data_IF_794922507593
#
_entry.id   IF_794922507593
#
_cell.length_a   1.000
_cell.length_b   1.000
_cell.length_c   1.000
_cell.angle_alpha   90.00
_cell.angle_beta   90.00
_cell.angle_gamma   90.00
#
_symmetry.space_group_name_H-M   'P 1'
#
loop_
_entity.id
_entity.type
_entity.pdbx_description
1 polymer ?
#
# COMPACT_ATOMS: atom_id res chain seq x y z
N UNK A 1 -18.71 91.85 26.21
CA UNK A 1 -17.27 91.18 26.41
C UNK A 1 -17.22 89.80 27.16
N UNK A 2 -17.94 88.85 26.13
CA UNK A 2 -18.50 87.54 26.31
C UNK A 2 -18.30 86.44 25.47
N UNK A 3 -18.00 86.71 24.06
CA UNK A 3 -18.07 86.34 22.55
C UNK A 3 -16.66 86.40 22.03
N UNK A 4 -15.55 86.91 23.18
CA UNK A 4 -13.89 87.04 22.83
C UNK A 4 -13.21 85.49 23.68
N UNK A 5 -14.51 85.16 24.83
CA UNK A 5 -13.77 83.67 24.84
C UNK A 5 -14.26 82.74 24.73
N UNK A 6 -15.17 82.57 23.67
CA UNK A 6 -15.79 81.21 22.82
C UNK A 6 -14.95 81.10 21.72
N UNK A 7 -14.27 82.43 21.12
CA UNK A 7 -13.55 82.31 19.85
C UNK A 7 -12.07 80.92 20.34
N UNK A 8 -11.23 81.17 21.05
CA UNK A 8 -9.92 80.02 21.66
C UNK A 8 -10.50 79.05 21.99
N UNK A 9 -11.51 78.87 22.94
CA UNK A 9 -11.87 78.07 23.28
C UNK A 9 -12.53 76.31 21.84
N UNK A 10 -12.90 77.41 20.88
CA UNK A 10 -13.23 76.72 19.67
C UNK A 10 -12.05 76.42 18.74
N UNK A 11 -11.38 77.09 18.64
CA UNK A 11 -10.01 77.02 18.63
C UNK A 11 -8.98 75.81 19.10
N UNK A 12 -9.02 75.90 20.45
CA UNK A 12 -8.60 74.62 21.43
C UNK A 12 -9.12 73.62 20.88
N UNK A 13 -10.58 73.41 21.16
CA UNK A 13 -11.42 72.36 20.99
C UNK A 13 -10.98 71.69 19.48
N UNK A 14 -11.26 72.39 18.17
CA UNK A 14 -11.31 72.18 17.43
C UNK A 14 -9.36 72.11 16.93
N UNK A 15 -8.61 72.29 17.38
CA UNK A 15 -6.93 71.27 17.73
C UNK A 15 -7.14 70.16 18.07
N UNK A 16 -7.24 70.12 19.46
CA UNK A 16 -7.75 68.73 20.00
C UNK A 16 -8.41 68.15 19.23
N UNK A 17 -9.17 68.13 18.55
CA UNK A 17 -10.07 67.33 17.80
C UNK A 17 -9.17 66.63 16.61
N UNK A 18 -8.22 68.03 15.98
CA UNK A 18 -7.54 67.74 14.78
C UNK A 18 -6.35 66.79 15.29
N UNK A 19 -5.78 66.79 16.46
CA UNK A 19 -4.91 66.12 17.22
C UNK A 19 -5.32 64.97 17.41
N UNK A 20 -6.22 64.26 17.74
CA UNK A 20 -6.92 63.42 17.91
C UNK A 20 -7.04 62.91 17.02
N UNK A 21 -7.81 63.10 15.30
CA UNK A 21 -7.88 62.44 14.32
C UNK A 21 -6.74 62.13 13.41
N UNK A 22 -5.60 63.30 14.10
CA UNK A 22 -4.29 63.03 13.30
C UNK A 22 -3.14 61.41 14.18
N UNK A 23 -3.16 61.49 15.35
CA UNK A 23 -2.66 60.83 16.03
C UNK A 23 -3.57 59.88 15.84
N UNK A 24 -4.84 59.36 15.78
CA UNK A 24 -5.48 58.05 15.18
C UNK A 24 -4.91 57.27 14.23
N UNK A 25 -4.96 58.39 12.81
CA UNK A 25 -4.32 57.84 11.76
C UNK A 25 -2.92 57.61 11.32
N UNK A 26 -1.90 58.62 11.85
CA UNK A 26 -0.67 58.58 11.75
C UNK A 26 0.07 57.47 13.23
N UNK A 27 0.62 56.20 13.09
CA UNK A 27 1.60 55.90 14.26
C UNK A 27 2.41 56.42 14.81
N UNK A 28 2.44 57.75 15.11
CA UNK A 28 3.62 58.88 15.61
C UNK A 28 4.65 57.53 16.40
N UNK A 29 4.49 56.47 17.15
CA UNK A 29 4.93 55.97 17.74
C UNK A 29 6.16 55.08 17.15
N UNK A 30 5.41 54.30 16.15
CA UNK A 30 5.53 53.62 15.48
C UNK A 30 6.98 53.81 14.41
N UNK A 31 6.80 55.29 13.89
CA UNK A 31 8.01 56.34 13.14
C UNK A 31 8.71 56.23 13.70
N UNK A 32 8.42 56.59 15.15
CA UNK A 32 9.76 57.24 15.92
C UNK A 32 10.53 55.80 16.13
N UNK A 33 10.31 54.46 16.56
CA UNK A 33 10.64 52.82 16.42
C UNK A 33 11.06 52.54 15.81
N UNK A 34 11.50 53.03 14.58
CA UNK A 34 11.45 52.68 12.94
C UNK A 34 13.06 53.44 13.19
N UNK A 35 12.85 55.03 13.22
CA UNK A 35 14.02 56.05 12.78
C UNK A 35 15.09 56.09 13.73
N UNK A 36 14.91 55.22 15.11
CA UNK A 36 16.10 55.15 16.35
C UNK A 36 16.54 53.52 16.05
N UNK A 37 15.75 52.96 15.24
CA UNK A 37 15.98 51.65 14.80
C UNK A 37 16.81 51.41 13.49
N UNK A 38 17.26 53.00 12.71
CA UNK A 38 17.79 53.06 11.47
C UNK A 38 17.23 52.60 10.20
N UNK A 39 15.68 52.87 10.12
CA UNK A 39 14.87 51.86 9.31
C UNK A 39 14.02 53.80 8.93
N UNK A 40 14.86 54.10 7.18
CA UNK A 40 14.03 55.18 6.76
C UNK A 40 12.79 55.44 6.31
N UNK A 41 11.30 55.16 7.19
CA UNK A 41 10.13 55.54 6.77
C UNK A 41 9.85 56.79 7.06
N UNK A 42 8.99 57.20 6.00
CA UNK A 42 8.38 58.69 6.03
C UNK A 42 7.30 58.70 7.04
N UNK A 43 6.53 59.71 7.38
CA UNK A 43 5.32 60.04 8.18
C UNK A 43 4.00 59.56 7.03
N UNK A 44 4.40 60.00 5.49
CA UNK A 44 3.38 59.97 4.46
C UNK A 44 3.31 58.25 4.31
N UNK A 45 4.51 57.69 4.36
CA UNK A 45 4.25 56.41 3.70
C UNK A 45 3.64 55.30 4.60
N UNK A 46 3.78 55.92 5.78
CA UNK A 46 2.68 54.91 6.93
C UNK A 46 1.43 55.38 6.67
N UNK A 47 1.03 56.51 6.37
CA UNK A 47 -0.33 56.86 5.99
C UNK A 47 -1.09 56.42 4.64
N UNK A 48 0.11 56.23 3.76
CA UNK A 48 -0.24 55.72 2.62
C UNK A 48 -0.45 54.03 2.13
N UNK A 49 0.31 53.27 3.78
CA UNK A 49 -0.26 52.00 3.85
C UNK A 49 -1.85 51.94 4.79
N UNK A 50 -2.00 52.42 5.17
CA UNK A 50 -3.43 52.58 5.49
C UNK A 50 -4.71 53.03 4.79
N UNK A 51 -4.09 53.52 3.80
CA UNK A 51 -5.05 53.61 2.49
C UNK A 51 -4.92 52.42 1.71
N UNK A 52 -3.73 52.19 1.73
CA UNK A 52 -3.69 50.40 0.99
C UNK A 52 -4.45 49.43 1.82
N UNK A 53 -5.30 49.82 2.65
CA UNK A 53 -5.22 48.48 3.99
C UNK A 53 -3.76 47.64 3.93
N UNK A 54 -2.68 48.10 4.15
CA UNK A 54 -2.16 47.54 4.83
C UNK A 54 -1.30 47.75 5.85
N UNK A 55 -1.42 47.17 7.95
CA UNK A 55 -1.41 47.50 8.65
C UNK A 55 0.02 47.90 8.58
N UNK A 56 0.44 49.19 9.05
CA UNK A 56 2.07 49.87 9.27
C UNK A 56 2.40 48.79 10.49
N UNK A 57 1.78 48.24 11.39
CA UNK A 57 2.21 47.59 12.82
C UNK A 57 2.50 46.30 12.43
N UNK A 58 2.35 45.70 11.34
CA UNK A 58 2.68 44.05 10.58
C UNK A 58 4.19 44.51 9.84
N UNK A 59 4.29 45.78 9.62
CA UNK A 59 5.27 45.92 8.01
C UNK A 59 6.78 46.49 8.92
N UNK A 60 6.31 47.37 9.65
CA UNK A 60 7.37 48.35 10.54
C UNK A 60 8.29 47.51 11.18
N UNK A 61 7.56 46.45 12.62
CA UNK A 61 8.80 45.58 12.60
C UNK A 61 9.16 44.48 11.94
N UNK A 62 8.69 43.79 11.16
CA UNK A 62 9.40 43.44 10.44
C UNK A 62 10.90 43.78 9.75
N UNK A 63 10.82 45.23 8.99
CA UNK A 63 11.72 45.67 8.45
C UNK A 63 12.67 46.21 9.73
N UNK A 64 12.37 46.46 11.06
CA UNK A 64 13.08 46.40 11.90
C UNK A 64 14.01 45.50 12.34
N UNK A 65 13.49 44.45 12.32
CA UNK A 65 14.00 43.21 12.54
C UNK A 65 14.91 43.00 11.30
N UNK A 66 14.69 42.91 9.95
CA UNK A 66 15.59 42.55 9.15
C UNK A 66 16.82 43.40 8.95
N UNK A 67 16.65 44.89 8.85
CA UNK A 67 17.36 45.64 9.30
C UNK A 67 18.51 45.65 10.16
N UNK A 68 18.03 45.17 11.45
CA UNK A 68 19.17 45.03 12.52
C UNK A 68 19.78 43.05 12.58
N UNK A 69 19.09 42.84 11.54
CA UNK A 69 20.00 41.57 11.03
C UNK A 69 20.90 41.53 9.92
N UNK A 70 20.85 42.23 9.56
CA UNK A 70 21.92 43.32 8.26
C UNK A 70 20.98 42.45 6.89
N UNK A 71 19.92 42.21 6.79
CA UNK A 71 19.57 42.12 5.72
C UNK A 71 18.93 43.45 5.24
N UNK A 72 19.50 44.29 4.43
CA UNK A 72 19.49 45.58 4.28
C UNK A 72 18.54 45.76 2.77
N UNK A 73 18.45 44.38 2.03
CA UNK A 73 18.02 44.16 0.61
C UNK A 73 16.80 44.18 0.91
N UNK A 74 15.40 44.17 1.71
CA UNK A 74 14.30 43.77 1.66
C UNK A 74 13.87 45.29 1.93
N UNK A 75 13.02 45.19 0.72
CA UNK A 75 12.46 46.76 0.91
C UNK A 75 10.87 46.81 1.62
N UNK A 76 10.65 47.48 1.64
CA UNK A 76 8.51 47.84 2.27
C UNK A 76 8.28 47.94 1.08
N UNK A 77 8.41 48.05 -0.01
CA UNK A 77 7.36 47.60 -0.84
C UNK A 77 6.71 46.19 -1.32
N UNK A 78 7.89 45.48 -1.16
CA UNK A 78 8.36 43.76 -1.09
C UNK A 78 7.40 43.25 -0.09
N UNK A 79 7.92 43.87 1.09
CA UNK A 79 6.90 43.33 2.06
C UNK A 79 5.27 43.82 2.53
N UNK A 80 4.94 44.73 1.52
CA UNK A 80 3.81 45.20 1.48
C UNK A 80 3.10 44.60 0.40
N UNK A 81 3.92 43.96 -0.45
CA UNK A 81 3.24 43.36 -1.78
C UNK A 81 3.19 42.46 -1.21
N UNK A 82 4.13 41.34 -0.40
CA UNK A 82 3.93 40.27 0.55
C UNK A 82 2.44 39.78 1.46
N UNK A 83 2.25 41.02 1.88
CA UNK A 83 1.10 40.82 2.83
C UNK A 83 -0.51 41.09 2.18
N UNK A 84 -0.18 41.50 0.79
CA UNK A 84 -1.44 42.05 0.26
C UNK A 84 -1.54 40.92 -0.75
N UNK A 85 -0.62 39.97 -0.67
CA UNK A 85 -0.59 38.87 -1.79
C UNK A 85 -1.15 37.45 -0.75
N UNK A 86 -1.57 37.94 0.95
CA UNK A 86 -2.15 37.40 1.64
C UNK A 86 -1.18 36.65 2.62
N UNK A 87 0.23 36.65 2.65
CA UNK A 87 1.55 36.05 3.07
C UNK A 87 1.10 36.80 4.60
N UNK A 88 2.19 36.06 5.58
CA UNK A 88 2.77 36.13 6.69
C UNK A 88 3.85 36.97 6.74
N UNK A 89 4.03 38.22 6.93
CA UNK A 89 5.60 38.97 6.51
C UNK A 89 5.95 38.48 8.18
N UNK A 90 5.55 38.51 9.47
CA UNK A 90 6.30 37.85 10.10
C UNK A 90 7.51 36.62 10.47
N UNK A 91 6.37 35.86 9.94
CA UNK A 91 6.67 34.22 10.02
C UNK A 91 8.16 34.55 8.77
N UNK A 92 8.07 35.11 7.67
CA UNK A 92 8.84 35.28 6.96
C UNK A 92 10.26 36.15 7.21
N UNK A 93 10.24 37.24 7.87
CA UNK A 93 10.95 37.99 8.18
C UNK A 93 11.43 37.54 9.07
N UNK A 94 11.23 36.45 9.99
CA UNK A 94 12.11 35.58 11.28
C UNK A 94 12.23 34.61 10.55
N UNK A 95 12.34 33.70 9.22
CA UNK A 95 12.80 32.98 9.21
C UNK A 95 14.35 33.54 8.39
N UNK A 96 13.84 34.53 7.64
CA UNK A 96 15.41 35.09 7.11
C UNK A 96 16.21 35.57 7.68
N UNK A 97 16.12 36.21 9.15
CA UNK A 97 16.84 36.27 10.21
C UNK A 97 17.67 35.04 10.80
N UNK A 98 16.64 33.96 11.05
CA UNK A 98 17.00 32.61 10.94
C UNK A 98 18.11 31.92 9.58
N UNK A 99 17.50 32.03 9.20
CA UNK A 99 18.77 31.91 7.72
C UNK A 99 20.11 32.59 7.70
N UNK A 100 19.59 33.88 8.23
CA UNK A 100 20.95 34.58 7.96
C UNK A 100 22.39 34.24 8.79
N UNK A 101 21.55 34.06 9.97
CA UNK A 101 22.47 33.70 11.30
C UNK A 101 22.84 32.53 11.13
N UNK A 102 22.03 31.56 10.62
CA UNK A 102 22.71 29.83 10.35
C UNK A 102 23.14 29.86 8.83
N UNK A 103 23.88 30.80 8.27
CA UNK A 103 24.53 31.19 7.13
C UNK A 103 23.71 30.27 6.02
N UNK A 104 22.64 30.34 5.87
CA UNK A 104 21.74 29.67 4.74
C UNK A 104 21.38 30.67 3.95
N UNK A 105 21.71 30.47 2.52
CA UNK A 105 21.37 31.51 1.30
C UNK A 105 19.40 30.94 0.86
N UNK A 106 18.70 32.37 1.53
CA UNK A 106 17.06 32.03 1.36
C UNK A 106 17.22 33.90 0.74
N UNK A 107 16.77 33.67 -0.45
CA UNK A 107 16.22 34.89 -1.24
C UNK A 107 15.17 35.22 -0.52
N UNK A 108 14.70 36.77 -0.04
CA UNK A 108 13.32 36.92 -0.02
C UNK A 108 11.97 36.43 -0.95
N UNK A 109 12.30 36.25 -2.08
CA UNK A 109 11.29 36.38 -3.04
C UNK A 109 11.09 34.29 -2.84
N UNK A 110 12.16 33.97 -2.53
CA UNK A 110 11.94 32.59 -2.01
C UNK A 110 11.04 32.13 -0.57
N UNK A 111 11.37 32.81 0.27
CA UNK A 111 10.91 32.60 1.26
C UNK A 111 9.07 32.99 1.34
N UNK A 112 8.87 34.23 0.53
CA UNK A 112 7.46 34.33 0.18
C UNK A 112 7.05 33.24 -0.66
N UNK A 113 7.21 32.85 -1.47
CA UNK A 113 6.93 32.06 -2.45
C UNK A 113 6.70 30.60 -1.26
N UNK A 114 7.54 30.17 -0.58
CA UNK A 114 7.03 28.79 0.67
C UNK A 114 5.76 29.08 1.25
N UNK A 115 6.15 30.63 2.06
CA UNK A 115 4.65 31.01 2.67
C UNK A 115 3.10 30.69 1.89
N UNK A 116 3.39 31.65 0.51
CA UNK A 116 2.21 31.66 -0.18
C UNK A 116 1.98 30.24 -0.42
N UNK A 117 2.75 29.21 -0.46
CA UNK A 117 2.74 27.58 -0.71
C UNK A 117 1.87 26.75 0.62
N UNK A 118 1.41 28.01 1.32
CA UNK A 118 1.15 27.43 2.68
C UNK A 118 1.90 26.14 3.46
N UNK A 119 2.78 26.78 3.06
CA UNK A 119 4.51 25.92 4.14
C UNK A 119 4.87 26.97 5.22
N UNK A 120 5.04 26.36 6.23
CA UNK A 120 5.72 27.38 7.13
C UNK A 120 7.50 27.04 6.64
N UNK A 121 7.92 28.04 6.41
CA UNK A 121 9.24 28.71 6.26
C UNK A 121 10.24 28.78 7.46
N UNK A 122 9.76 29.40 8.67
CA UNK A 122 10.39 29.41 9.17
C UNK A 122 10.48 27.53 10.14
N UNK A 123 9.68 27.03 10.25
CA UNK A 123 10.24 25.27 10.40
C UNK A 123 11.13 24.80 9.17
N UNK A 124 10.94 25.42 8.29
CA UNK A 124 11.67 24.64 6.33
C UNK A 124 13.29 25.04 6.83
N UNK A 125 13.67 26.27 7.70
CA UNK A 125 15.00 26.64 7.88
C UNK A 125 15.34 26.51 9.12
N UNK A 126 14.24 26.20 10.14
CA UNK A 126 14.77 25.51 11.23
C UNK A 126 15.33 24.39 11.21
N UNK A 127 14.66 23.55 10.19
CA UNK A 127 14.91 21.76 10.26
C UNK A 127 16.06 21.61 9.22
N UNK A 128 16.66 22.76 7.93
CA UNK A 128 17.77 22.97 7.26
C UNK A 128 18.93 22.99 8.84
N UNK A 129 18.85 23.57 9.49
CA UNK A 129 19.98 23.78 10.72
C UNK A 129 19.78 22.54 11.38
N UNK A 130 18.71 22.21 11.95
CA UNK A 130 18.81 21.14 13.22
C UNK A 130 18.29 19.74 12.18
N UNK A 131 18.37 18.94 11.49
CA UNK A 131 18.05 17.57 11.32
C UNK A 131 16.57 17.09 11.88
N UNK A 132 16.25 16.85 11.56
CA UNK A 132 14.59 16.02 11.82
C UNK A 132 14.76 14.27 11.32
N UNK A 133 14.89 13.39 12.63
CA UNK A 133 14.63 11.96 12.28
C UNK A 133 13.20 11.58 12.30
N UNK A 134 13.01 10.82 11.31
CA UNK A 134 11.74 10.23 10.97
C UNK A 134 11.83 8.92 10.49
N UNK A 135 10.90 8.17 11.49
CA UNK A 135 10.65 6.71 11.30
C UNK A 135 9.44 5.90 10.10
N UNK A 136 10.43 5.46 9.24
CA UNK A 136 9.61 4.71 8.53
C UNK A 136 8.67 3.73 8.71
N UNK A 137 7.51 3.88 8.49
CA UNK A 137 6.54 2.37 8.26
C UNK A 137 7.14 1.20 8.40
N UNK A 138 6.79 0.15 9.59
CA UNK A 138 7.27 -0.94 9.60
C UNK A 138 6.90 -1.63 7.79
N UNK A 139 8.26 -2.24 7.08
CA UNK A 139 8.47 -2.36 5.63
C UNK A 139 8.82 -3.97 5.73
N UNK A 140 7.97 -4.74 5.24
CA UNK A 140 8.45 -6.23 5.33
C UNK A 140 9.01 -6.81 3.94
N UNK A 141 9.54 -7.75 4.06
CA UNK A 141 10.32 -8.38 2.82
C UNK A 141 10.40 -9.50 2.63
N UNK A 142 11.01 -10.43 1.64
CA UNK A 142 11.20 -11.81 1.41
C UNK A 142 12.66 -11.96 1.21
N UNK A 143 13.36 -12.76 1.95
CA UNK A 143 14.38 -13.00 0.90
C UNK A 143 14.62 -13.61 -0.17
N UNK A 144 15.65 -14.31 -0.60
CA UNK A 144 15.40 -15.29 -1.64
C UNK A 144 15.05 -16.68 -0.99
N UNK A 145 16.02 -16.86 0.06
CA UNK A 145 15.61 -18.00 1.02
C UNK A 145 14.38 -18.34 1.78
N UNK A 146 13.00 -17.45 1.09
CA UNK A 146 11.95 -17.51 1.68
C UNK A 146 11.52 -17.10 2.92
N UNK A 147 12.47 -16.38 4.05
CA UNK A 147 12.40 -15.81 4.92
C UNK A 147 11.94 -14.30 5.05
N UNK A 148 10.97 -14.24 5.79
CA UNK A 148 10.21 -12.98 5.72
C UNK A 148 10.96 -12.35 6.93
N UNK A 149 11.64 -10.96 6.50
CA UNK A 149 12.04 -10.16 7.30
C UNK A 149 11.45 -8.78 7.58
N UNK A 150 11.09 -8.27 8.23
CA UNK A 150 10.26 -7.28 8.82
C UNK A 150 11.17 -5.86 9.38
N UNK A 151 11.11 -4.69 8.44
CA UNK A 151 12.66 -3.56 8.77
C UNK A 151 11.93 -2.41 9.15
N UNK A 152 12.43 -1.92 10.05
CA UNK A 152 11.93 -0.64 10.29
C UNK A 152 13.24 0.40 10.29
N UNK A 153 13.36 1.87 9.53
CA UNK A 153 14.04 2.72 9.76
C UNK A 153 13.75 3.91 9.81
N UNK A 154 15.36 4.47 10.15
CA UNK A 154 15.64 5.62 11.10
C UNK A 154 15.54 6.78 9.92
N UNK A 155 15.08 7.87 9.45
CA UNK A 155 15.60 8.27 8.00
C UNK A 155 15.94 9.91 8.56
N UNK A 156 17.32 10.60 8.44
CA UNK A 156 17.61 11.58 9.21
C UNK A 156 17.32 12.46 8.04
N UNK A 157 16.61 13.27 7.84
CA UNK A 157 16.05 14.52 6.56
C UNK A 157 16.39 15.87 7.10
N UNK A 158 17.06 16.31 6.31
CA UNK A 158 17.21 18.12 6.03
C UNK A 158 16.11 18.71 5.25
N UNK A 159 15.80 19.78 5.53
CA UNK A 159 15.03 20.65 4.40
C UNK A 159 15.62 21.15 3.76
N UNK A 160 15.64 20.73 2.14
CA UNK A 160 16.54 21.47 1.03
C UNK A 160 15.27 22.37 0.55
N UNK A 161 16.06 24.15 0.92
CA UNK A 161 15.47 25.18 0.91
C UNK A 161 14.98 25.49 -0.76
N UNK A 162 15.86 24.99 -1.72
CA UNK A 162 15.85 25.50 -2.85
C UNK A 162 14.89 24.78 -3.78
N UNK A 163 14.58 23.22 -2.89
CA UNK A 163 12.89 22.24 -3.93
C UNK A 163 12.47 22.62 -2.88
N UNK A 164 12.07 23.29 -1.96
CA UNK A 164 10.71 23.52 -0.77
C UNK A 164 9.67 23.87 -1.45
N UNK A 165 9.45 24.51 -2.66
CA UNK A 165 8.33 24.69 -3.00
C UNK A 165 8.06 23.79 -4.23
N UNK A 166 7.08 23.53 -4.69
CA UNK A 166 7.41 22.09 -6.00
C UNK A 166 7.65 20.59 -5.59
N UNK A 167 8.64 20.56 -4.42
CA UNK A 167 9.46 19.59 -3.94
C UNK A 167 8.32 18.71 -4.06
N UNK A 168 8.59 17.06 -4.01
CA UNK A 168 7.90 15.99 -2.75
C UNK A 168 7.91 16.04 -1.43
N UNK A 169 7.08 15.83 -0.72
CA UNK A 169 6.78 15.82 0.62
C UNK A 169 7.66 14.62 1.04
N UNK A 170 7.57 14.70 2.76
CA UNK A 170 7.93 13.46 3.79
C UNK A 170 7.44 12.18 3.19
N UNK A 171 6.29 12.04 3.10
CA UNK A 171 5.68 10.35 2.39
C UNK A 171 6.29 10.20 1.54
N UNK A 172 6.72 10.93 0.47
CA UNK A 172 7.46 10.38 -1.18
C UNK A 172 8.76 10.08 -0.40
N UNK A 173 9.37 10.45 0.10
CA UNK A 173 10.41 10.29 0.76
C UNK A 173 10.62 8.70 1.58
N UNK A 174 9.61 8.48 2.47
CA UNK A 174 9.35 7.79 3.23
C UNK A 174 9.28 6.12 2.48
N UNK A 175 7.97 6.44 1.61
CA UNK A 175 8.02 5.35 0.67
C UNK A 175 8.96 4.88 -0.74
N UNK A 176 9.71 6.16 -0.87
CA UNK A 176 10.90 5.44 -1.92
C UNK A 176 12.20 5.08 -1.12
N UNK A 177 12.36 5.30 0.36
CA UNK A 177 12.95 4.27 1.39
C UNK A 177 12.83 3.29 1.58
N UNK A 178 11.46 2.76 1.79
CA UNK A 178 10.93 1.43 1.54
C UNK A 178 10.78 0.17 0.88
N UNK A 179 10.77 1.28 -0.65
CA UNK A 179 11.05 0.69 -1.95
C UNK A 179 12.49 0.28 -1.96
N UNK A 180 13.52 0.56 -1.53
CA UNK A 180 14.95 0.45 -1.41
C UNK A 180 14.87 -0.58 -0.62
N UNK A 181 14.71 -0.46 0.91
CA UNK A 181 14.41 -1.42 1.67
C UNK A 181 14.26 -2.76 1.29
N UNK A 182 12.63 -2.60 0.57
CA UNK A 182 12.24 -3.90 -0.27
C UNK A 182 13.31 -4.76 -1.03
N UNK A 183 13.68 -3.71 -2.18
CA UNK A 183 14.37 -4.25 -3.19
C UNK A 183 15.56 -4.77 -2.33
N UNK A 184 16.87 -3.81 -1.57
CA UNK A 184 17.65 -4.55 -0.48
C UNK A 184 17.16 -6.11 -0.32
N UNK A 185 16.42 -5.77 0.58
CA UNK A 185 15.92 -7.26 1.20
C UNK A 185 15.64 -8.46 0.31
N UNK A 186 14.91 -7.97 -0.74
CA UNK A 186 14.86 -9.25 -1.64
C UNK A 186 15.68 -9.26 -2.69
N UNK A 187 16.72 -8.58 -2.49
CA UNK A 187 17.84 -8.85 -3.35
C UNK A 187 18.76 -9.79 -2.65
N UNK A 188 18.54 -10.44 -1.14
CA UNK A 188 19.68 -10.72 -0.90
C UNK A 188 19.59 -11.91 -0.45
N UNK A 189 20.56 -13.05 -0.80
CA UNK A 189 20.11 -14.62 -0.91
C UNK A 189 19.33 -15.19 0.45
N UNK A 190 20.17 -14.58 1.53
CA UNK A 190 20.12 -15.39 2.65
C UNK A 190 19.21 -14.53 4.01
N UNK A 191 18.15 -14.28 4.70
CA UNK A 191 17.92 -13.24 5.54
C UNK A 191 19.13 -13.39 6.75
N UNK A 192 20.03 -14.35 6.60
CA UNK A 192 21.46 -14.40 7.53
C UNK A 192 22.17 -12.90 7.39
N UNK A 193 22.20 -13.47 6.11
CA UNK A 193 23.31 -11.96 5.40
C UNK A 193 22.83 -10.04 5.56
N UNK A 194 21.32 -10.10 5.56
CA UNK A 194 21.07 -9.16 6.35
C UNK A 194 21.04 -8.85 7.54
N UNK A 195 20.88 -9.86 8.46
CA UNK A 195 21.21 -9.88 9.60
C UNK A 195 22.33 -9.36 10.69
N UNK A 196 23.31 -9.93 9.37
CA UNK A 196 24.66 -10.05 10.17
C UNK A 196 25.31 -8.62 9.19
N UNK A 197 24.89 -7.98 8.56
CA UNK A 197 25.20 -6.48 7.96
C UNK A 197 24.08 -5.26 7.52
N UNK A 198 23.23 -5.03 8.39
CA UNK A 198 21.72 -4.12 8.15
C UNK A 198 22.28 -2.89 7.41
N UNK A 199 23.53 -2.43 7.76
CA UNK A 199 23.93 -1.43 6.96
C UNK A 199 24.65 -1.29 5.67
N UNK A 200 24.24 -2.57 5.41
CA UNK A 200 24.39 -2.68 3.63
C UNK A 200 23.12 -2.57 3.18
N UNK A 201 21.97 -2.46 3.90
CA UNK A 201 20.68 -1.73 3.34
C UNK A 201 20.57 -0.38 3.00
N UNK A 202 21.27 0.35 4.12
CA UNK A 202 21.15 1.72 4.24
C UNK A 202 21.74 2.47 2.86
N UNK A 203 23.13 1.82 3.02
CA UNK A 203 24.13 2.49 1.67
C UNK A 203 24.00 1.79 0.34
N UNK A 204 22.54 0.90 0.37
CA UNK A 204 22.07 0.79 -0.95
C UNK A 204 21.29 1.19 -1.64
N UNK A 205 20.25 1.67 -0.45
CA UNK A 205 19.15 2.37 -0.34
C UNK A 205 19.97 3.59 -0.68
N UNK A 206 20.91 4.59 0.01
CA UNK A 206 21.00 5.78 0.06
C UNK A 206 21.63 6.29 -1.91
N UNK A 207 22.73 5.10 -2.57
CA UNK A 207 22.84 4.92 -3.88
C UNK A 207 22.18 5.47 -4.57
N UNK A 208 20.71 4.90 -4.47
CA UNK A 208 19.47 5.69 -5.38
C UNK A 208 19.75 6.49 -5.77
N UNK A 209 19.92 7.73 -4.74
CA UNK A 209 19.59 9.13 -5.17
C UNK A 209 17.92 9.84 -4.75
N UNK A 210 17.30 8.97 -3.66
CA UNK A 210 15.94 8.94 -3.22
C UNK A 210 15.68 9.73 -2.74
N UNK A 211 16.23 11.32 -2.49
CA UNK A 211 16.16 12.12 -1.96
C UNK A 211 16.04 13.54 -3.49
N UNK A 212 15.92 12.93 -4.86
CA UNK A 212 15.89 13.91 -6.01
C UNK A 212 14.44 14.19 -6.71
N UNK A 213 14.36 15.77 -6.39
CA UNK A 213 13.30 16.10 -6.93
C UNK A 213 12.67 16.28 -5.41
N UNK A 214 12.76 16.13 -4.53
CA UNK A 214 12.01 15.93 -2.95
C UNK A 214 12.63 17.48 -2.34
N UNK A 215 11.41 17.76 -1.38
CA UNK A 215 11.78 19.31 -0.29
C UNK A 215 12.85 19.17 0.61
N UNK A 216 13.38 17.78 0.84
CA UNK A 216 14.66 17.40 1.73
C UNK A 216 15.37 16.65 1.34
N UNK A 217 16.85 16.40 1.83
CA UNK A 217 18.10 16.01 1.94
C UNK A 217 18.14 15.16 3.05
N UNK A 218 18.42 13.58 2.06
CA UNK A 218 18.33 12.40 3.43
C UNK A 218 19.80 12.57 4.09
N UNK A 219 20.18 12.78 5.01
CA UNK A 219 21.26 12.60 5.64
C UNK A 219 22.09 11.62 6.03
N UNK A 220 20.87 10.61 6.69
CA UNK A 220 21.30 9.48 6.85
C UNK A 220 19.87 8.45 7.13
N UNK A 221 20.25 6.98 6.50
CA UNK A 221 19.11 5.85 6.98
C UNK A 221 19.94 5.13 7.65
N UNK A 222 19.47 4.86 9.19
CA UNK A 222 20.19 3.80 9.96
C UNK A 222 18.74 2.75 10.12
N UNK A 223 19.09 1.27 10.11
CA UNK A 223 17.58 0.42 9.90
C UNK A 223 17.81 -0.06 11.80
N UNK A 224 16.63 0.74 12.14
CA UNK A 224 16.41 0.50 13.64
C UNK A 224 16.24 -0.69 14.23
N UNK A 225 15.57 -1.21 13.71
CA UNK A 225 14.81 -2.79 13.86
C UNK A 225 14.78 -3.77 12.50
N UNK A 226 15.09 -5.38 12.97
CA UNK A 226 15.01 -6.19 12.16
C UNK A 226 14.64 -7.16 12.82
N UNK A 227 12.82 -7.79 12.24
CA UNK A 227 12.35 -8.92 12.67
C UNK A 227 12.28 -10.14 11.68
N UNK A 228 12.77 -11.17 12.39
CA UNK A 228 12.14 -12.40 11.57
C UNK A 228 10.78 -12.76 11.43
N UNK A 229 10.54 -12.78 10.27
CA UNK A 229 8.74 -12.89 9.78
C UNK A 229 8.58 -14.31 9.98
N UNK A 230 7.60 -14.52 9.25
CA UNK A 230 6.96 -16.30 8.56
C UNK A 230 8.30 -16.50 7.90
N UNK A 231 8.17 -17.73 7.58
CA UNK A 231 8.99 -18.82 6.27
C UNK A 231 7.75 -19.03 5.37
N UNK A 232 7.60 -17.92 4.41
CA UNK A 232 6.85 -17.57 3.37
C UNK A 232 7.29 -19.17 2.42
N UNK A 233 8.56 -19.36 2.08
CA UNK A 233 8.64 -20.52 1.62
C UNK A 233 8.11 -22.23 1.35
N UNK A 234 8.71 -22.29 3.04
CA UNK A 234 7.85 -23.41 3.83
C UNK A 234 6.62 -23.25 3.48
N UNK A 235 5.60 -22.17 3.77
CA UNK A 235 4.33 -22.25 3.96
C UNK A 235 4.00 -22.79 2.27
N UNK A 236 4.71 -21.85 1.37
CA UNK A 236 4.03 -22.28 -0.11
C UNK A 236 4.41 -23.21 -0.88
N UNK A 237 5.73 -24.32 -0.23
CA UNK A 237 5.96 -25.77 -0.08
C UNK A 237 4.84 -26.81 0.30
N UNK A 238 4.46 -26.42 1.60
CA UNK A 238 3.14 -26.90 2.17
C UNK A 238 2.60 -26.71 1.28
N UNK A 239 1.34 -25.52 0.61
CA UNK A 239 0.53 -25.30 0.21
C UNK A 239 0.46 -25.87 -1.00
N UNK A 240 1.59 -26.21 -1.76
CA UNK A 240 1.85 -26.92 -3.28
C UNK A 240 1.12 -28.26 -2.90
N UNK A 241 2.34 -29.17 -2.12
CA UNK A 241 2.37 -30.30 -1.91
C UNK A 241 0.97 -30.56 -1.56
N UNK A 242 0.04 -29.54 -0.64
CA UNK A 242 -1.71 -30.31 -0.46
C UNK A 242 -2.43 -29.53 -1.75
N UNK A 243 -1.75 -29.26 -2.65
CA UNK A 243 -2.47 -28.92 -3.89
C UNK A 243 -2.18 -30.08 -5.01
N UNK A 244 -0.94 -30.74 -4.85
CA UNK A 244 -0.18 -31.61 -5.57
C UNK A 244 -1.24 -33.24 -4.65
N UNK A 245 -1.59 -33.33 -3.65
CA UNK A 245 -1.90 -34.41 -3.18
C UNK A 245 -3.69 -34.34 -3.45
N UNK A 246 -4.46 -32.95 -3.43
CA UNK A 246 -5.57 -32.68 -3.71
C UNK A 246 -5.77 -33.67 -5.00
N UNK A 247 -5.07 -33.38 -5.97
CA UNK A 247 -5.24 -33.47 -7.96
C UNK A 247 -4.93 -34.61 -7.56
N UNK A 248 -4.12 -36.05 -6.53
CA UNK A 248 -3.80 -36.84 -7.11
C UNK A 248 -4.53 -37.83 -6.34
N UNK A 249 -5.68 -37.10 -5.23
CA UNK A 249 -6.76 -37.58 -4.80
C UNK A 249 -8.01 -38.12 -5.71
N UNK A 250 -8.01 -36.88 -6.54
CA UNK A 250 -9.14 -37.06 -7.40
C UNK A 250 -8.72 -37.66 -7.98
N UNK A 251 -7.53 -37.72 -8.83
CA UNK A 251 -7.12 -38.61 -10.10
C UNK A 251 -7.20 -40.33 -10.03
N UNK A 252 -7.23 -40.45 -8.83
CA UNK A 252 -7.27 -41.45 -8.21
C UNK A 252 -9.07 -42.17 -8.22
N UNK A 253 -9.53 -41.27 -7.04
CA UNK A 253 -11.09 -41.01 -7.38
C UNK A 253 -11.85 -41.21 -8.67
N UNK A 254 -11.32 -40.67 -9.63
CA UNK A 254 -11.60 -40.57 -11.03
C UNK A 254 -11.28 -41.81 -11.65
N UNK A 255 -9.99 -42.36 -11.58
CA UNK A 255 -9.60 -43.87 -12.00
C UNK A 255 -10.32 -45.10 -11.12
N UNK A 256 -11.02 -45.29 -9.67
CA UNK A 256 -11.83 -45.70 -8.89
C UNK A 256 -12.79 -45.87 -9.58
N UNK A 257 -13.80 -44.84 -9.82
CA UNK A 257 -14.98 -44.28 -10.25
C UNK A 257 -15.08 -45.21 -12.04
N UNK A 258 -14.00 -44.70 -12.81
CA UNK A 258 -13.50 -45.44 -13.89
C UNK A 258 -13.91 -46.93 -14.60
N UNK A 259 -12.86 -47.36 -13.04
CA UNK A 259 -13.15 -49.16 -12.94
C UNK A 259 -14.19 -49.53 -12.34
N UNK A 260 -14.72 -48.85 -11.36
CA UNK A 260 -16.52 -49.15 -11.23
C UNK A 260 -17.20 -49.79 -12.50
N UNK A 261 -17.43 -48.08 -13.00
CA UNK A 261 -18.20 -48.09 -14.57
C UNK A 261 -18.32 -49.42 -15.28
N UNK A 262 -16.69 -49.13 -15.68
CA UNK A 262 -16.37 -50.31 -16.73
C UNK A 262 -16.55 -51.72 -16.00
N UNK A 263 -16.41 -52.23 -14.77
CA UNK A 263 -16.59 -53.54 -13.92
C UNK A 263 -18.51 -53.36 -14.37
N UNK A 264 -19.54 -52.31 -14.14
CA UNK A 264 -20.54 -52.55 -14.25
C UNK A 264 -21.14 -52.47 -15.84
N UNK A 265 -20.24 -52.06 -16.63
CA UNK A 265 -20.47 -51.80 -18.51
C UNK A 265 -20.11 -53.38 -18.72
N UNK A 266 -18.99 -54.30 -18.25
CA UNK A 266 -19.37 -55.82 -18.34
C UNK A 266 -20.05 -56.77 -17.96
N UNK A 267 -20.59 -55.97 -16.36
CA UNK A 267 -21.35 -56.87 -16.17
C UNK A 267 -22.68 -56.72 -16.91
N UNK A 268 -23.38 -55.75 -17.05
CA UNK A 268 -24.09 -55.63 -18.16
C UNK A 268 -23.85 -56.23 -19.57
N UNK A 269 -22.84 -56.32 -20.03
CA UNK A 269 -22.59 -56.82 -21.59
C UNK A 269 -22.58 -58.61 -21.19
N UNK A 270 -22.22 -59.35 -19.98
CA UNK A 270 -22.37 -60.15 -19.90
C UNK A 270 -24.31 -60.65 -19.75
N UNK A 271 -24.72 -59.71 -19.28
CA UNK A 271 -26.18 -60.31 -18.86
C UNK A 271 -26.66 -60.09 -19.98
N UNK A 272 -26.59 -59.14 -20.81
CA UNK A 272 -26.83 -59.07 -22.32
C UNK A 272 -27.08 -60.09 -23.13
N UNK A 273 -25.36 -60.89 -23.10
CA UNK A 273 -25.19 -61.96 -24.03
C UNK A 273 -25.65 -63.26 -23.15
N UNK A 274 -25.98 -62.89 -21.91
CA UNK A 274 -27.08 -64.39 -21.36
C UNK A 274 -28.16 -64.24 -22.13
N UNK A 275 -28.92 -63.08 -21.97
CA UNK A 275 -29.77 -63.14 -22.67
C UNK A 275 -30.28 -63.52 -23.94
N UNK A 276 -29.23 -62.87 -24.66
CA UNK A 276 -29.23 -63.35 -26.01
C UNK A 276 -29.01 -65.19 -26.22
N UNK A 277 -28.40 -65.60 -25.49
CA UNK A 277 -27.81 -67.27 -25.41
C UNK A 277 -29.15 -67.87 -24.91
N UNK A 278 -30.07 -67.38 -23.81
CA UNK A 278 -31.82 -67.84 -23.78
C UNK A 278 -32.77 -67.16 -25.20
N UNK A 279 -32.27 -66.89 -25.33
CA UNK A 279 -33.15 -65.98 -26.69
C UNK A 279 -33.19 -67.38 -27.96
N UNK A 280 -31.85 -67.79 -28.12
CA UNK A 280 -31.44 -68.82 -29.13
C UNK A 280 -31.46 -70.24 -28.33
N UNK A 281 -31.66 -70.12 -27.15
CA UNK A 281 -31.79 -71.74 -26.46
C UNK A 281 -33.69 -71.33 -26.63
N UNK A 282 -34.03 -70.49 -26.79
CA UNK A 282 -35.79 -70.48 -26.74
C UNK A 282 -35.75 -70.79 -27.97
N UNK A 283 -35.52 -70.40 -29.25
CA UNK A 283 -35.82 -70.76 -30.53
C UNK A 283 -35.64 -72.91 -30.63
N UNK A 284 -35.02 -73.11 -29.69
CA UNK A 284 -35.17 -74.66 -29.85
C UNK A 284 -36.25 -75.18 -29.25
N UNK A 285 -37.18 -75.16 -28.23
CA UNK A 285 -37.98 -75.80 -28.39
C UNK A 285 -39.48 -75.05 -29.04
N UNK A 286 -39.10 -73.87 -29.69
CA UNK A 286 -40.45 -73.34 -30.60
C UNK A 286 -40.21 -74.00 -31.85
N UNK A 287 -38.75 -74.45 -32.59
CA UNK A 287 -38.63 -75.32 -33.74
C UNK A 287 -38.48 -76.51 -33.71
N UNK A 288 -38.90 -77.26 -32.28
CA UNK A 288 -39.13 -78.71 -31.76
C UNK A 288 -40.36 -78.79 -31.88
N UNK A 289 -41.65 -77.69 -31.61
CA UNK A 289 -42.72 -77.30 -31.32
C UNK A 289 -43.56 -77.75 -33.10
N UNK A 290 -42.61 -76.45 -33.57
CA UNK A 290 -42.88 -76.99 -35.21
C UNK A 290 -42.57 -78.04 -35.61
N UNK A 291 -41.49 -78.72 -35.69
CA UNK A 291 -41.17 -80.14 -36.24
C UNK A 291 -42.33 -81.16 -35.49
N UNK A 292 -42.90 -80.98 -34.21
CA UNK A 292 -44.23 -81.95 -33.65
C UNK A 292 -45.33 -81.52 -34.91
N UNK A 293 -46.13 -80.11 -35.22
CA UNK A 293 -47.06 -79.67 -35.92
C UNK A 293 -46.41 -80.04 -37.46
N UNK A 294 -45.75 -79.95 -38.20
CA UNK A 294 -45.48 -80.40 -39.10
C UNK A 294 -45.50 -81.94 -39.71
N UNK A 295 -45.40 -82.87 -38.77
CA UNK A 295 -45.72 -84.36 -38.37
C UNK A 295 -43.90 -84.67 -38.60
N UNK A 296 -42.44 -83.87 -38.64
CA UNK A 296 -41.43 -84.31 -39.07
C UNK A 296 -40.73 -84.89 -37.71
N UNK A 297 -41.00 -84.86 -36.54
CA UNK A 297 -40.78 -85.38 -34.96
C UNK A 297 -42.06 -86.07 -34.66
N UNK A 298 -41.81 -87.78 -34.47
CA UNK A 298 -42.96 -88.75 -33.71
C UNK A 298 -42.86 -88.54 -32.33
N UNK A 299 -43.85 -88.93 -31.48
CA UNK A 299 -43.99 -89.03 -29.82
C UNK A 299 -42.58 -90.45 -29.67
N UNK A 300 -42.95 -91.10 -30.60
CA UNK A 300 -41.93 -92.35 -29.84
C UNK A 300 -39.93 -91.85 -29.97
N UNK A 301 -39.91 -90.91 -31.05
CA UNK A 301 -38.35 -90.04 -30.99
C UNK A 301 -38.16 -89.34 -29.79
N UNK A 302 -39.24 -88.62 -29.57
CA UNK A 302 -39.02 -87.76 -28.36
C UNK A 302 -38.90 -88.22 -26.86
N UNK A 303 -39.67 -89.50 -26.60
CA UNK A 303 -39.35 -90.59 -25.32
C UNK A 303 -38.03 -90.99 -25.66
N UNK A 304 -37.39 -91.20 -27.08
CA UNK A 304 -35.97 -91.53 -26.86
C UNK A 304 -34.95 -90.37 -26.15
N UNK A 305 -35.19 -89.75 -26.77
CA UNK A 305 -34.36 -88.22 -26.18
C UNK A 305 -34.65 -87.88 -25.52
N UNK A 306 -35.94 -88.00 -24.50
CA UNK A 306 -35.91 -87.56 -23.26
C UNK A 306 -35.21 -88.79 -22.46
N UNK A 307 -34.90 -90.06 -22.64
CA UNK A 307 -34.37 -90.96 -21.95
C UNK A 307 -33.08 -90.69 -22.16
N UNK A 308 -32.68 -90.26 -23.30
CA UNK A 308 -31.06 -89.99 -23.27
C UNK A 308 -30.40 -89.21 -22.73
N UNK A 309 -31.34 -88.04 -22.44
CA UNK A 309 -30.76 -86.87 -21.88
C UNK A 309 -31.01 -87.31 -20.59
N UNK A 310 -31.79 -88.26 -20.22
CA UNK A 310 -32.08 -88.85 -18.62
C UNK A 310 -30.83 -89.62 -18.14
N UNK A 311 -29.87 -90.29 -19.58
CA UNK A 311 -29.41 -91.00 -19.08
C UNK A 311 -27.44 -90.35 -19.31
N UNK A 312 -27.83 -89.12 -19.68
CA UNK A 312 -27.19 -88.30 -19.99
C UNK A 312 -26.62 -87.62 -18.45
N UNK A 313 -27.90 -86.87 -18.02
CA UNK A 313 -27.35 -86.27 -16.74
C UNK A 313 -27.12 -86.63 -15.75
N UNK A 314 -27.89 -88.29 -15.60
CA UNK A 314 -27.35 -89.61 -14.47
C UNK A 314 -25.67 -89.45 -14.42
N UNK A 315 -25.17 -89.72 -15.40
CA UNK A 315 -23.77 -89.61 -16.13
C UNK A 315 -23.10 -88.63 -15.73
N UNK A 316 -23.61 -87.20 -15.73
CA UNK A 316 -22.65 -86.04 -15.37
C UNK A 316 -22.66 -86.06 -13.74
N UNK A 317 -23.71 -86.32 -13.15
CA UNK A 317 -24.51 -86.13 -11.97
C UNK A 317 -23.22 -87.33 -11.19
N UNK A 318 -23.28 -88.44 -11.67
CA UNK A 318 -22.38 -89.32 -11.38
C UNK A 318 -20.68 -88.50 -11.14
N UNK A 319 -20.33 -87.99 -12.77
CA UNK A 319 -18.97 -87.65 -12.66
C UNK A 319 -18.39 -86.22 -12.04
N UNK A 320 -19.57 -85.41 -11.73
CA UNK A 320 -19.29 -84.56 -10.58
C UNK A 320 -19.86 -84.27 -9.64
N UNK A 321 -19.87 -85.47 -8.27
CA UNK A 321 -20.58 -85.23 -6.75
C UNK A 321 -20.96 -83.97 -6.82
N UNK A 322 -21.62 -83.70 -6.12
CA UNK A 322 -21.64 -82.04 -5.57
C UNK A 322 -21.11 -82.12 -4.51
N UNK A 323 -19.61 -81.11 -4.43
CA UNK A 323 -19.18 -80.86 -3.31
C UNK A 323 -19.71 -79.77 -2.43
N UNK A 324 -20.91 -80.39 -1.35
CA UNK A 324 -21.51 -79.44 -0.75
C UNK A 324 -20.65 -78.09 -0.07
N UNK A 325 -20.65 -77.27 -0.40
CA UNK A 325 -20.39 -75.71 0.04
C UNK A 325 -20.25 -75.77 1.83
N UNK A 326 -19.71 -76.29 2.33
CA UNK A 326 -20.00 -76.08 4.31
C UNK A 326 -18.88 -74.80 4.32
N UNK A 327 -19.88 -73.73 4.66
CA UNK A 327 -19.94 -72.47 4.52
C UNK A 327 -18.52 -72.06 5.52
N UNK A 328 -17.88 -71.32 5.05
CA UNK A 328 -16.46 -70.29 5.20
C UNK A 328 -17.02 -69.28 5.40
N UNK A 329 -17.93 -68.51 6.47
CA UNK A 329 -17.28 -67.08 6.78
C UNK A 329 -16.07 -66.69 7.44
N UNK A 330 -15.77 -65.55 6.60
CA UNK A 330 -14.36 -65.48 7.78
C UNK A 330 -15.06 -64.40 8.75
N UNK A 331 -14.61 -64.77 9.71
CA UNK A 331 -14.75 -63.91 10.85
C UNK A 331 -13.28 -63.03 10.58
N UNK A 332 -13.84 -61.17 10.45
CA UNK A 332 -12.67 -60.11 10.70
C UNK A 332 -13.10 -58.81 11.32
N UNK A 333 -12.72 -58.55 11.68
CA UNK A 333 -12.79 -57.37 13.15
C UNK A 333 -13.08 -55.73 12.59
#
# INVERSE_FOLDING_TARGET
MESSFYLPIFLIAGGIIFLIIFFHYVPFFLWLSAKVSGVNISLIQLFLMRIRNVPPYIIVPGMIEAHKAGLKNITRDELEAHYLAGGHVEKVVHALVSASKANIELPFQMATAIDLAGRDVFEAVQMSVNPKVIDTPPVTAVAKDGIQLIAKARVTVRANIRQLVGGAGEDTILARVGEGIVSSIGSSENHKSVLENPDSISKLVLRKGLDAGTAFEILSIDIADIDIGKNIGAALQIDQANADKNIAQAKAEERRAMAVASEQEMKAKAQEARAKVIEAEAEVPKAMAEAFRSGNLGIMDYYRMKNIEADTSMRENIAKPTTGNAGNQPLSK
#
